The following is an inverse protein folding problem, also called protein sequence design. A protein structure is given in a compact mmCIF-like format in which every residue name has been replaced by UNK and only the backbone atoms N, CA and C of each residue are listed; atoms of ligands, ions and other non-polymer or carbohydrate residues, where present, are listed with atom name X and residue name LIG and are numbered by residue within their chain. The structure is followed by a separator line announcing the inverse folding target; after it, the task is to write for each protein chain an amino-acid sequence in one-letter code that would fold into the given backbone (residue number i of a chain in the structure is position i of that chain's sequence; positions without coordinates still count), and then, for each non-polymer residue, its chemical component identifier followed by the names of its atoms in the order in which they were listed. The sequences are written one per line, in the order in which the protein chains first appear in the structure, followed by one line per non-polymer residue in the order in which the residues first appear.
data_IF_046794924514
#
_entry.id   IF_046794924514
#
_cell.length_a   1.000
_cell.length_b   1.000
_cell.length_c   1.000
_cell.angle_alpha   90.00
_cell.angle_beta   90.00
_cell.angle_gamma   90.00
#
_symmetry.space_group_name_H-M   'P 1'
#
loop_
_entity.id
_entity.type
_entity.pdbx_description
1 polymer ?
#
# COMPACT_ATOMS: atom_id res chain seq x y z
N UNK A 1 -12.72 4.16 18.12
CA UNK A 1 -12.88 3.92 16.69
C UNK A 1 -12.70 4.69 15.62
N UNK A 2 -13.47 5.80 15.54
CA UNK A 2 -13.56 7.42 14.65
C UNK A 2 -12.73 7.99 14.30
N UNK A 3 -11.69 8.38 15.63
CA UNK A 3 -10.60 9.21 15.83
C UNK A 3 -9.48 8.51 15.26
N UNK A 4 -8.88 7.17 15.73
CA UNK A 4 -8.03 6.33 15.08
C UNK A 4 -8.20 6.18 13.79
N UNK A 5 -8.97 6.27 13.19
CA UNK A 5 -9.59 5.87 11.85
C UNK A 5 -9.09 7.62 11.02
N UNK A 6 -9.50 8.40 11.25
CA UNK A 6 -9.37 10.18 10.96
C UNK A 6 -8.26 10.26 11.38
N UNK A 7 -7.01 10.20 12.05
CA UNK A 7 -5.75 9.84 12.31
C UNK A 7 -4.83 9.27 11.49
N UNK A 8 -5.32 8.04 11.12
CA UNK A 8 -4.52 6.58 9.79
C UNK A 8 -5.31 7.70 8.46
N UNK A 9 -6.36 8.23 8.36
CA UNK A 9 -6.74 8.36 6.95
C UNK A 9 -5.98 9.88 6.72
N UNK A 10 -6.00 10.42 7.87
CA UNK A 10 -4.41 12.02 7.79
C UNK A 10 -3.30 11.03 7.44
N UNK A 11 -3.07 10.64 7.63
CA UNK A 11 -1.68 9.88 7.68
C UNK A 11 -1.52 9.44 6.26
N UNK A 12 -2.46 8.84 5.88
CA UNK A 12 -2.17 8.48 4.60
C UNK A 12 -2.37 9.66 3.19
N UNK A 13 -3.36 10.35 4.08
CA UNK A 13 -3.34 11.85 2.38
C UNK A 13 -2.06 12.43 2.58
N UNK A 14 -1.63 12.99 4.20
CA UNK A 14 -0.07 13.79 4.20
C UNK A 14 1.11 12.81 3.38
N UNK A 15 1.30 11.68 4.04
CA UNK A 15 2.12 10.94 3.20
C UNK A 15 2.22 10.60 1.21
N UNK A 16 1.05 10.60 0.66
CA UNK A 16 0.72 10.12 -0.44
C UNK A 16 0.99 12.04 -0.74
N UNK A 17 0.40 13.23 -0.17
CA UNK A 17 0.90 14.56 -0.80
C UNK A 17 1.78 14.74 -0.50
N UNK A 18 3.46 14.34 0.63
CA UNK A 18 4.42 14.65 0.71
C UNK A 18 5.58 13.93 -0.44
N UNK A 19 4.84 12.92 -1.33
CA UNK A 19 6.07 11.80 -1.71
C UNK A 19 4.85 11.98 -2.93
N UNK A 20 4.01 12.88 -3.82
CA UNK A 20 3.05 12.72 -4.59
C UNK A 20 3.90 13.26 -6.10
N UNK A 21 5.16 13.58 -6.22
CA UNK A 21 6.09 14.25 -7.15
C UNK A 21 7.15 13.23 -7.51
N UNK A 22 6.87 12.05 -7.21
CA UNK A 22 7.70 10.95 -7.14
C UNK A 22 7.00 9.87 -7.44
N UNK A 23 7.64 9.20 -8.29
CA UNK A 23 6.98 7.54 -9.03
C UNK A 23 7.38 6.94 -7.74
N UNK A 24 6.78 6.81 -6.42
CA UNK A 24 7.21 6.20 -5.64
C UNK A 24 6.26 4.98 -5.43
N UNK A 25 6.60 3.75 -5.87
CA UNK A 25 5.78 2.60 -5.72
C UNK A 25 4.81 1.97 -4.47
N UNK A 26 5.18 2.79 -3.31
CA UNK A 26 4.48 2.99 -1.98
C UNK A 26 3.05 3.78 -1.86
N UNK A 27 2.93 4.76 -2.91
CA UNK A 27 1.89 5.68 -3.37
C UNK A 27 1.30 4.92 -3.72
N UNK A 28 1.86 4.17 -5.44
CA UNK A 28 0.74 3.18 -6.20
C UNK A 28 0.16 2.24 -5.49
N UNK A 29 0.97 1.48 -4.90
CA UNK A 29 0.42 0.53 -3.98
C UNK A 29 -0.70 0.76 -3.03
N UNK A 30 -0.35 1.91 -1.92
CA UNK A 30 -1.40 2.38 -1.39
C UNK A 30 -2.94 3.20 -1.85
N UNK A 31 -2.49 3.68 -3.10
CA UNK A 31 -3.40 3.99 -3.73
C UNK A 31 -4.24 3.25 -4.51
N UNK A 32 -3.63 1.91 -4.77
CA UNK A 32 -4.44 0.74 -5.37
C UNK A 32 -5.55 -0.14 -4.76
N UNK A 33 -4.85 0.23 -2.69
CA UNK A 33 -5.56 -0.96 -2.35
C UNK A 33 -6.92 0.34 -1.47
N UNK A 34 -6.92 1.78 -2.01
CA UNK A 34 -7.96 2.13 -1.19
C UNK A 34 -9.11 2.65 -2.30
N UNK A 35 -8.38 2.45 -3.39
CA UNK A 35 -9.44 2.22 -5.05
C UNK A 35 -10.42 1.11 -4.59
N UNK A 36 -9.79 -0.15 -5.05
CA UNK A 36 -9.89 -1.33 -4.70
C UNK A 36 -11.01 -1.83 -3.57
N UNK A 37 -10.15 -1.70 -2.60
CA UNK A 37 -10.14 -2.54 -1.28
C UNK A 37 -9.69 -3.62 -0.89
N UNK A 38 -9.14 -3.71 -1.23
CA UNK A 38 -8.00 -5.27 -1.39
C UNK A 38 -7.51 -5.51 -2.76
N UNK A 39 -6.58 -6.15 -2.61
CA UNK A 39 -5.74 -6.30 -4.36
C UNK A 39 -4.64 -7.45 -3.87
N UNK A 40 -4.75 -8.71 -4.89
CA UNK A 40 -3.31 -9.67 -4.86
C UNK A 40 -2.45 -9.36 -5.09
N UNK A 41 -1.30 -9.73 -4.61
CA UNK A 41 -0.31 -9.59 -4.73
C UNK A 41 0.37 -9.52 -6.26
N UNK A 42 0.03 -10.37 -6.86
CA UNK A 42 0.67 -10.98 -8.18
C UNK A 42 0.13 -9.68 -9.00
N UNK A 43 -1.41 -9.42 -8.80
CA UNK A 43 -2.02 -8.57 -10.02
C UNK A 43 -1.16 -6.94 -9.50
N UNK A 44 -1.14 -6.83 -8.51
CA UNK A 44 -0.46 -5.49 -7.58
C UNK A 44 0.91 -5.32 -8.67
N UNK A 45 2.00 -6.34 -8.36
CA UNK A 45 3.35 -6.31 -9.21
C UNK A 45 3.09 -5.96 -11.11
N UNK A 46 2.04 -6.06 -11.67
CA UNK A 46 1.71 -6.17 -12.66
C UNK A 46 1.13 -4.78 -13.07
N UNK A 47 0.58 -4.05 -11.88
CA UNK A 47 0.26 -2.49 -11.87
C UNK A 47 1.12 -1.29 -11.91
N UNK A 48 2.74 -2.03 -10.72
CA UNK A 48 3.38 -1.05 -10.52
C UNK A 48 4.51 -1.02 -11.73
N UNK A 49 5.12 0.25 -11.89
CA UNK A 49 6.32 0.68 -13.32
C UNK A 49 7.51 -0.22 -12.58
N UNK A 50 7.26 -0.68 -12.18
CA UNK A 50 9.31 -1.92 -11.25
C UNK A 50 9.58 -2.83 -11.60
N UNK A 51 10.40 -3.02 -11.50
CA UNK A 51 11.02 -4.67 -11.12
C UNK A 51 9.93 -5.01 -10.28
N UNK A 52 9.70 -6.36 -10.60
CA UNK A 52 8.77 -7.50 -9.35
C UNK A 52 9.87 -7.60 -8.35
N UNK A 53 10.95 -7.55 -8.53
CA UNK A 53 11.63 -7.57 -6.66
C UNK A 53 11.40 -6.39 -6.06
N UNK A 54 11.16 -5.27 -6.54
CA UNK A 54 11.25 -4.45 -5.84
C UNK A 54 9.93 -4.13 -5.66
N UNK A 55 9.37 -4.42 -5.78
CA UNK A 55 7.70 -4.16 -5.71
C UNK A 55 7.18 -5.36 -4.33
N UNK A 56 7.74 -6.26 -4.05
CA UNK A 56 7.55 -7.57 -3.52
C UNK A 56 8.21 -7.06 -2.20
N UNK A 57 9.25 -6.50 -2.32
CA UNK A 57 9.84 -5.60 -1.27
C UNK A 57 9.70 -4.70 -0.36
N UNK A 58 8.98 -3.65 -1.30
CA UNK A 58 8.13 -2.46 -0.88
C UNK A 58 6.87 -2.85 0.06
N UNK A 59 5.94 -3.76 -0.77
CA UNK A 59 5.08 -4.75 0.24
C UNK A 59 5.51 -5.12 1.44
N UNK A 60 6.41 -5.90 1.41
CA UNK A 60 6.74 -6.57 2.73
C UNK A 60 7.36 -4.95 3.69
N UNK A 61 8.00 -4.63 3.08
CA UNK A 61 8.46 -3.35 4.14
C UNK A 61 6.87 -2.48 4.57
N UNK A 62 6.22 -2.35 3.82
CA UNK A 62 4.91 -1.58 4.43
C UNK A 62 4.30 -2.28 5.05
N UNK A 63 4.29 -3.34 4.77
CA UNK A 63 3.48 -4.87 5.78
C UNK A 63 4.14 -4.60 7.24
N UNK A 64 5.90 -4.57 7.32
CA UNK A 64 6.60 -4.62 8.58
C UNK A 64 6.20 -3.37 9.49
N UNK A 65 5.71 -2.26 8.80
CA UNK A 65 5.68 -0.92 8.97
C UNK A 65 4.34 -0.96 9.90
N UNK A 66 3.31 -1.85 9.61
CA UNK A 66 1.72 -2.09 10.34
C UNK A 66 1.06 -0.58 8.91
N UNK A 67 1.60 -0.72 7.97
CA UNK A 67 0.65 0.49 6.62
C UNK A 67 -0.32 -0.30 6.08
N UNK A 68 0.15 -1.63 5.46
CA UNK A 68 -0.65 -2.61 4.99
C UNK A 68 -0.62 -3.49 5.51
N UNK A 69 -1.61 -4.46 5.35
CA UNK A 69 -1.76 -6.12 6.01
C UNK A 69 -1.38 -7.13 4.77
N UNK A 70 -0.95 -7.83 4.65
CA UNK A 70 -0.34 -9.32 3.93
C UNK A 70 -0.77 -10.40 4.57
N UNK A 71 -1.87 -10.79 3.88
CA UNK A 71 -1.85 -12.25 4.37
C UNK A 71 -1.05 -12.98 3.49
N UNK A 72 -0.23 -13.76 3.84
CA UNK A 72 0.72 -15.14 3.40
C UNK A 72 -0.22 -16.27 2.71
N UNK A 73 -1.05 -16.25 3.32
CA UNK A 73 -1.87 -17.90 2.81
C UNK A 73 -2.14 -17.56 1.36
N UNK A 74 -3.18 -16.49 1.48
CA UNK A 74 -4.19 -15.99 0.59
C UNK A 74 -3.55 -14.78 -0.79
N UNK A 75 -2.64 -14.50 -0.44
CA UNK A 75 -1.63 -12.65 -1.03
C UNK A 75 -2.42 -12.16 -1.42
N UNK A 76 -3.60 -12.04 0.09
CA UNK A 76 -3.99 -10.93 -0.26
C UNK A 76 -3.63 -9.69 0.86
N UNK A 77 -3.56 -8.32 0.49
CA UNK A 77 -3.54 -7.11 0.87
C UNK A 77 -4.52 -6.08 1.24
N UNK A 78 -4.46 -6.12 2.00
CA UNK A 78 -5.78 -4.74 2.57
C UNK A 78 -4.87 -3.90 3.30
N UNK A 79 -5.90 -2.57 3.55
CA UNK A 79 -5.07 -1.58 4.54
C UNK A 79 -5.96 -2.17 6.10
N UNK A 80 -5.07 -2.01 7.16
CA UNK A 80 -5.64 -2.32 8.54
C UNK A 80 -6.75 -1.75 8.72
#
# INVERSE_FOLDING_TARGET
HKLAQLKRNNFFTSFLMENSEEEIPEVDIIATIMTQGSCNLDELKKLLDVPPIMAVRTIKQLAVKGIINLDEATNIITLP
#
